data_IF_838247173880
#
_entry.id   IF_838247173880
#
_cell.length_a   1.000
_cell.length_b   1.000
_cell.length_c   1.000
_cell.angle_alpha   90.00
_cell.angle_beta   90.00
_cell.angle_gamma   90.00
#
_symmetry.space_group_name_H-M   'P 1'
#
loop_
_entity.id
_entity.type
_entity.pdbx_description
1 polymer ?
#
# COMPACT_ATOMS: atom_id res chain seq x y z
N UNK A 1 19.58 -2.16 -14.77
CA UNK A 1 18.27 -1.90 -14.24
C UNK A 1 18.14 -2.60 -12.61
N UNK A 2 17.58 -1.83 -11.93
CA UNK A 2 17.91 -2.14 -10.24
C UNK A 2 16.79 -3.21 -10.14
N UNK A 3 16.95 -4.27 -9.58
CA UNK A 3 15.48 -5.39 -9.17
C UNK A 3 15.23 -5.03 -7.50
N UNK A 4 15.41 -4.22 -7.25
CA UNK A 4 15.02 -3.60 -6.11
C UNK A 4 13.26 -3.46 -5.66
N UNK A 5 12.51 -3.78 -6.99
CA UNK A 5 10.74 -3.54 -7.10
C UNK A 5 9.93 -4.13 -5.95
N UNK A 6 10.56 -5.56 -5.31
CA UNK A 6 9.78 -6.37 -5.05
C UNK A 6 10.37 -7.36 -4.01
N UNK A 7 10.71 -6.66 -3.12
CA UNK A 7 11.22 -7.50 -1.72
C UNK A 7 10.02 -6.62 -0.64
N UNK A 8 8.68 -7.13 -0.70
CA UNK A 8 8.04 -6.57 0.50
C UNK A 8 8.24 -7.78 1.37
N UNK A 9 9.74 -7.78 1.83
CA UNK A 9 10.06 -8.75 3.22
C UNK A 9 9.52 -7.60 4.04
N UNK A 10 8.75 -7.99 4.75
CA UNK A 10 8.73 -7.37 6.31
C UNK A 10 10.19 -6.85 7.11
N UNK A 11 10.41 -5.55 6.80
CA UNK A 11 11.90 -5.00 7.40
C UNK A 11 11.60 -4.83 8.67
N UNK A 12 12.59 -5.63 9.38
CA UNK A 12 12.70 -5.69 10.88
C UNK A 12 13.09 -4.32 11.52
N UNK A 13 12.98 -4.45 12.63
CA UNK A 13 13.13 -3.08 13.63
C UNK A 13 14.31 -2.45 13.28
N UNK A 14 15.36 -2.99 13.57
CA UNK A 14 16.59 -2.70 13.08
C UNK A 14 16.82 -1.90 11.73
N UNK A 15 16.29 -2.67 10.43
CA UNK A 15 16.16 -2.21 9.11
C UNK A 15 15.40 -1.11 9.36
N UNK A 16 14.02 -0.59 9.40
CA UNK A 16 13.21 0.15 9.70
C UNK A 16 13.94 1.27 10.44
N UNK A 17 14.50 1.24 11.42
CA UNK A 17 15.62 2.13 12.15
C UNK A 17 16.66 2.59 11.24
N UNK A 18 17.26 2.42 10.85
CA UNK A 18 18.52 2.67 9.54
C UNK A 18 17.98 3.33 8.63
N UNK A 19 16.34 2.76 7.79
CA UNK A 19 15.90 3.60 6.84
C UNK A 19 15.78 4.91 7.40
N UNK A 20 15.15 5.08 8.34
CA UNK A 20 14.54 6.96 9.10
C UNK A 20 15.84 7.75 8.83
N UNK A 21 17.34 7.27 9.62
CA UNK A 21 18.39 7.26 9.79
C UNK A 21 18.82 7.86 8.55
N UNK A 22 18.62 6.91 6.88
CA UNK A 22 19.29 7.18 5.93
C UNK A 22 18.51 8.25 5.17
N UNK A 23 17.04 8.27 5.27
CA UNK A 23 16.29 9.32 4.95
C UNK A 23 16.04 10.51 5.34
N UNK A 24 16.01 10.87 6.80
CA UNK A 24 16.10 12.00 7.56
C UNK A 24 17.25 12.58 6.44
N UNK A 25 16.52 14.61 6.20
CA UNK A 25 17.19 15.44 5.80
C UNK A 25 17.42 15.39 4.14
N UNK A 26 17.24 14.16 3.51
CA UNK A 26 17.21 13.79 2.07
C UNK A 26 15.79 14.59 1.48
N UNK A 27 15.19 15.41 2.01
CA UNK A 27 14.17 15.13 1.16
C UNK A 27 12.23 15.53 1.80
N UNK A 28 11.32 15.62 1.22
CA UNK A 28 10.35 16.38 2.03
C UNK A 28 9.36 15.22 3.18
N UNK A 29 9.87 13.76 2.72
CA UNK A 29 9.42 12.80 3.70
C UNK A 29 9.85 12.76 5.28
N UNK A 30 10.94 12.46 5.32
CA UNK A 30 11.06 12.70 6.76
C UNK A 30 12.20 14.06 6.90
N UNK A 31 11.79 14.65 8.37
CA UNK A 31 12.66 15.73 9.06
C UNK A 31 12.81 15.32 10.00
N UNK A 32 14.72 15.88 9.86
CA UNK A 32 15.26 15.62 11.00
C UNK A 32 14.60 16.48 12.26
N UNK A 33 13.84 16.82 12.06
CA UNK A 33 13.47 17.57 13.78
C UNK A 33 12.18 16.93 14.01
N UNK A 34 11.33 16.13 13.35
CA UNK A 34 10.64 14.94 13.21
C UNK A 34 10.89 13.96 13.84
N UNK A 35 11.97 13.67 13.51
CA UNK A 35 12.55 12.22 13.72
C UNK A 35 13.77 12.28 15.45
N UNK A 36 13.94 13.80 15.69
CA UNK A 36 14.68 14.37 17.04
C UNK A 36 13.43 14.28 17.75
N UNK A 37 12.46 14.93 17.74
CA UNK A 37 11.05 15.02 18.65
C UNK A 37 10.18 13.11 19.07
N UNK A 38 10.51 12.97 17.78
CA UNK A 38 9.44 11.25 18.21
C UNK A 38 10.86 10.55 19.20
N UNK A 39 12.02 10.50 18.82
CA UNK A 39 12.83 10.13 19.40
C UNK A 39 13.33 10.00 20.76
N UNK A 40 12.97 11.38 21.06
CA UNK A 40 13.76 12.37 22.01
C UNK A 40 15.18 12.22 22.06
N UNK A 41 15.78 12.29 21.33
CA UNK A 41 17.41 12.74 21.30
C UNK A 41 18.07 13.76 20.08
N UNK A 42 19.55 13.77 20.09
CA UNK A 42 19.58 15.15 19.45
C UNK A 42 20.56 14.80 17.94
N UNK A 43 20.52 15.74 17.15
CA UNK A 43 20.57 15.81 15.60
C UNK A 43 22.55 14.54 15.84
N UNK A 44 23.24 15.31 16.48
CA UNK A 44 24.17 14.77 16.22
C UNK A 44 24.15 13.03 16.79
N UNK A 45 23.74 13.12 18.22
CA UNK A 45 23.27 11.33 18.30
C UNK A 45 22.62 10.41 16.99
N UNK A 46 21.49 10.85 16.11
CA UNK A 46 21.10 10.64 14.99
C UNK A 46 21.80 10.22 13.49
N UNK A 47 22.90 11.24 13.53
CA UNK A 47 24.02 11.08 12.91
C UNK A 47 24.54 10.15 13.04
N UNK A 48 25.58 9.76 14.44
CA UNK A 48 26.04 9.11 14.92
C UNK A 48 25.72 7.65 14.42
N UNK A 49 24.61 7.44 14.72
CA UNK A 49 23.97 6.40 14.55
C UNK A 49 23.65 5.71 13.20
N UNK A 50 23.44 6.65 12.04
CA UNK A 50 23.48 6.89 10.72
C UNK A 50 24.37 6.13 10.54
N UNK A 51 26.08 6.74 10.60
CA UNK A 51 26.95 6.30 10.23
C UNK A 51 27.69 4.74 10.61
N UNK A 52 27.18 4.75 12.20
CA UNK A 52 27.32 3.49 12.86
C UNK A 52 26.31 2.53 13.54
N UNK A 53 25.27 2.13 12.74
CA UNK A 53 23.78 1.57 13.06
C UNK A 53 23.94 0.65 13.82
N UNK A 54 25.19 -0.46 14.75
CA UNK A 54 25.40 -1.23 15.76
C UNK A 54 25.36 -0.40 16.93
N UNK A 55 25.68 0.49 17.15
CA UNK A 55 25.81 1.26 18.03
C UNK A 55 24.56 1.38 18.79
N UNK A 56 23.42 1.77 18.09
CA UNK A 56 22.09 1.54 18.46
C UNK A 56 21.21 0.59 19.18
N UNK A 57 20.83 1.22 20.24
CA UNK A 57 20.20 0.18 21.71
C UNK A 57 19.36 -0.17 21.09
N UNK A 58 18.46 -0.81 21.88
CA UNK A 58 17.02 -1.42 21.51
C UNK A 58 15.92 -1.01 21.64
N UNK A 59 16.13 0.20 22.75
CA UNK A 59 15.00 1.16 22.82
C UNK A 59 15.04 1.82 21.79
N UNK A 60 15.84 2.65 20.98
CA UNK A 60 16.07 3.55 20.06
C UNK A 60 16.05 2.58 18.54
N UNK A 61 16.86 1.40 18.43
CA UNK A 61 15.73 0.96 17.40
C UNK A 61 14.44 0.34 17.25
N UNK A 62 13.27 0.33 18.50
CA UNK A 62 12.07 0.54 18.57
C UNK A 62 11.72 1.56 18.33
N UNK A 63 12.10 3.17 18.59
CA UNK A 63 11.26 4.27 18.57
C UNK A 63 11.83 4.84 16.83
N UNK A 64 12.79 4.45 16.53
CA UNK A 64 12.81 4.60 15.04
C UNK A 64 12.08 3.97 14.42
N UNK A 65 11.69 2.33 14.32
CA UNK A 65 10.98 1.52 13.45
C UNK A 65 9.18 2.05 14.11
N UNK A 66 8.75 2.53 15.16
CA UNK A 66 7.49 3.05 15.03
C UNK A 66 7.52 4.29 14.38
N UNK A 67 8.44 5.23 14.59
CA UNK A 67 8.50 6.67 13.41
C UNK A 67 8.42 6.27 12.22
N UNK A 68 9.03 5.17 11.62
CA UNK A 68 9.28 4.40 10.17
C UNK A 68 7.70 3.82 10.19
N UNK A 69 6.54 3.53 10.65
CA UNK A 69 5.50 3.02 10.78
C UNK A 69 4.72 3.70 10.52
N UNK A 70 4.79 5.05 11.21
CA UNK A 70 3.88 6.14 11.19
C UNK A 70 3.69 6.95 9.93
N UNK A 71 5.53 7.59 9.76
CA UNK A 71 5.48 8.21 7.91
C UNK A 71 5.21 7.49 7.11
N UNK A 72 5.58 5.91 7.63
CA UNK A 72 5.27 5.08 6.08
C UNK A 72 3.90 4.93 5.66
N UNK A 73 3.02 4.47 7.09
CA UNK A 73 1.44 4.27 6.96
C UNK A 73 0.27 5.71 5.95
N UNK A 74 0.90 6.72 7.12
CA UNK A 74 0.28 7.62 6.83
C UNK A 74 1.07 8.50 5.59
N UNK A 75 2.23 8.64 5.61
CA UNK A 75 2.86 9.45 4.13
C UNK A 75 2.66 8.86 2.97
N UNK A 76 2.54 9.27 2.23
CA UNK A 76 2.37 9.70 0.50
C UNK A 76 2.92 7.94 0.03
N UNK A 77 3.85 7.84 0.33
CA UNK A 77 4.37 6.14 -0.04
C UNK A 77 3.04 5.40 0.26
N UNK A 78 2.85 5.47 1.78
CA UNK A 78 2.00 4.45 2.32
C UNK A 78 0.45 4.37 1.58
N UNK A 79 -0.28 5.70 1.65
CA UNK A 79 -1.52 6.23 0.62
C UNK A 79 -1.05 5.71 -0.82
N UNK A 80 -0.28 5.47 -1.31
CA UNK A 80 0.03 5.33 -2.84
C UNK A 80 -0.04 3.44 -2.51
N UNK A 81 0.87 3.13 -1.62
CA UNK A 81 0.58 1.36 -1.16
C UNK A 81 -0.98 0.99 -1.04
N UNK A 82 -1.57 1.64 -0.47
CA UNK A 82 -3.16 1.25 -0.15
C UNK A 82 -4.11 2.18 -1.44
N UNK A 83 -3.48 2.53 -2.27
CA UNK A 83 -4.14 2.91 -3.47
C UNK A 83 -3.84 1.51 -4.62
N UNK A 84 -2.29 1.39 -4.39
CA UNK A 84 -2.15 0.17 -5.52
C UNK A 84 -3.11 -1.25 -5.23
N UNK A 85 -3.04 -1.22 -3.91
CA UNK A 85 -3.66 -2.26 -3.30
C UNK A 85 -5.34 -2.27 -3.58
N UNK A 86 -5.73 -1.44 -3.52
CA UNK A 86 -7.42 -1.10 -3.71
C UNK A 86 -7.74 -1.21 -5.41
N UNK A 87 -6.78 -0.47 -6.00
CA UNK A 87 -6.42 -0.83 -7.59
C UNK A 87 -6.56 -2.02 -7.91
N UNK A 88 -5.51 -3.03 -7.08
CA UNK A 88 -5.63 -4.84 -7.68
C UNK A 88 -6.86 -4.86 -6.84
N UNK A 89 -7.25 -4.93 -6.00
CA UNK A 89 -8.62 -5.20 -5.24
C UNK A 89 -10.10 -5.29 -6.27
N UNK A 90 -9.74 -4.16 -6.90
CA UNK A 90 -11.15 -3.36 -8.22
C UNK A 90 -10.77 -4.51 -8.87
N UNK A 91 -9.41 -4.47 -9.58
CA UNK A 91 -9.50 -5.88 -10.99
C UNK A 91 -9.43 -6.83 -10.55
N UNK A 92 -9.45 -7.69 -9.47
CA UNK A 92 -9.43 -8.97 -9.04
C UNK A 92 -11.12 -9.27 -8.76
N UNK A 93 -12.08 -7.87 -8.26
CA UNK A 93 -13.14 -8.15 -7.95
C UNK A 93 -13.84 -7.94 -9.41
N UNK A 94 -13.42 -7.10 -10.31
CA UNK A 94 -13.99 -7.07 -11.53
C UNK A 94 -13.77 -8.52 -12.63
N UNK A 95 -12.56 -9.31 -12.19
CA UNK A 95 -12.19 -10.60 -12.72
C UNK A 95 -13.55 -11.19 -12.23
N UNK A 96 -13.61 -11.66 -10.98
CA UNK A 96 -14.57 -12.00 -10.41
C UNK A 96 -16.18 -12.07 -11.00
N UNK A 97 -16.33 -11.07 -10.92
CA UNK A 97 -17.79 -10.59 -11.76
C UNK A 97 -17.82 -11.21 -12.68
N UNK A 98 -16.95 -10.91 -14.28
CA UNK A 98 -16.90 -11.34 -15.58
C UNK A 98 -16.92 -12.67 -15.39
N UNK A 99 -16.49 -13.64 -14.34
CA UNK A 99 -16.36 -14.68 -14.35
C UNK A 99 -17.66 -15.53 -14.22
N UNK A 100 -18.41 -14.79 -13.16
CA UNK A 100 -20.31 -14.81 -13.11
C UNK A 100 -20.93 -14.75 -14.36
N UNK A 101 -20.61 -13.58 -14.73
CA UNK A 101 -21.31 -13.09 -15.92
C UNK A 101 -21.10 -14.19 -17.13
N UNK A 102 -20.10 -14.60 -17.31
CA UNK A 102 -19.66 -15.48 -18.35
C UNK A 102 -20.14 -17.20 -18.26
N UNK A 103 -20.77 -17.58 -17.37
CA UNK A 103 -20.96 -18.47 -16.29
C UNK A 103 -22.51 -18.24 -16.66
N UNK A 104 -23.46 -17.46 -16.35
CA UNK A 104 -24.66 -16.75 -16.75
C UNK A 104 -24.66 -16.98 -17.89
N UNK A 105 -24.03 -16.37 -18.74
CA UNK A 105 -24.44 -16.40 -20.47
C UNK A 105 -24.10 -17.44 -21.17
N UNK A 106 -23.62 -18.84 -20.22
CA UNK A 106 -23.20 -20.04 -20.69
C UNK A 106 -24.67 -21.20 -20.23
N UNK A 107 -25.73 -20.19 -19.31
CA UNK A 107 -26.91 -21.52 -18.98
C UNK A 107 -27.63 -21.54 -20.59
N UNK A 108 -28.60 -22.76 -20.59
CA UNK A 108 -29.09 -23.52 -21.91
C UNK A 108 -30.22 -22.45 -22.14
N UNK A 109 -30.78 -22.00 -20.87
CA UNK A 109 -32.23 -21.36 -20.77
C UNK A 109 -32.77 -20.09 -20.46
N UNK A 110 -31.22 -19.41 -20.96
CA UNK A 110 -31.58 -17.61 -21.19
C UNK A 110 -32.23 -16.92 -21.79
N UNK A 111 -33.53 -16.06 -21.22
CA UNK A 111 -33.72 -15.01 -22.11
C UNK A 111 -33.41 -14.22 -23.15
N UNK A 112 -34.09 -13.42 -23.98
CA UNK A 112 -33.19 -12.34 -24.80
C UNK A 112 -32.99 -11.60 -24.05
N UNK A 113 -34.13 -11.16 -22.73
CA UNK A 113 -33.58 -10.02 -21.72
C UNK A 113 -32.39 -9.87 -21.05
N UNK A 114 -32.37 -11.47 -20.66
CA UNK A 114 -31.24 -11.94 -19.60
C UNK A 114 -30.04 -11.47 -20.61
N UNK A 115 -30.04 -11.67 -21.68
CA UNK A 115 -28.95 -11.36 -22.09
C UNK A 115 -28.83 -10.03 -22.38
N UNK A 116 -29.24 -9.39 -22.69
CA UNK A 116 -29.24 -7.76 -22.61
C UNK A 116 -28.67 -7.13 -21.39
N UNK A 117 -29.03 -7.89 -20.26
CA UNK A 117 -28.80 -7.40 -19.08
C UNK A 117 -27.14 -8.02 -18.77
N UNK A 118 -26.65 -9.05 -18.92
CA UNK A 118 -25.86 -9.67 -19.00
C UNK A 118 -24.67 -8.55 -19.62
N UNK A 119 -25.29 -8.25 -20.75
CA UNK A 119 -24.39 -7.67 -21.34
C UNK A 119 -24.34 -5.81 -21.02
N UNK A 120 -25.03 -5.53 -20.79
CA UNK A 120 -25.65 -4.01 -20.11
C UNK A 120 -24.17 -4.06 -18.64
N UNK A 121 -24.32 -4.82 -18.10
CA UNK A 121 -23.58 -5.59 -16.89
C UNK A 121 -21.98 -5.60 -17.18
N UNK A 122 -21.48 -6.29 -18.36
CA UNK A 122 -19.91 -6.33 -18.90
C UNK A 122 -19.66 -4.74 -19.32
N UNK A 123 -20.60 -4.08 -19.83
CA UNK A 123 -20.35 -2.47 -20.22
C UNK A 123 -19.89 -1.93 -19.44
N UNK A 124 -20.83 -2.05 -18.23
CA UNK A 124 -20.63 -1.26 -16.92
C UNK A 124 -19.36 -1.43 -15.94
N UNK A 125 -19.10 -3.17 -16.38
CA UNK A 125 -17.82 -3.25 -15.68
C UNK A 125 -16.49 -2.98 -16.16
N UNK A 126 -16.37 -2.99 -17.76
CA UNK A 126 -15.37 -2.51 -18.61
C UNK A 126 -14.67 -0.72 -18.58
N UNK A 127 -15.80 0.16 -17.58
CA UNK A 127 -15.67 1.22 -17.32
C UNK A 127 -14.62 1.24 -15.77
N UNK A 128 -13.75 2.66 -16.10
CA UNK A 128 -12.53 2.54 -15.07
C UNK A 128 -12.90 3.49 -13.52
N UNK A 129 -14.07 3.31 -13.24
CA UNK A 129 -15.10 3.39 -12.58
C UNK A 129 -16.57 3.26 -11.97
N UNK A 130 -16.55 1.82 -12.60
CA UNK A 130 -17.84 0.70 -12.51
C UNK A 130 -18.55 1.20 -11.01
N UNK A 131 -19.65 1.50 -10.86
CA UNK A 131 -20.56 2.17 -10.03
C UNK A 131 -20.53 0.75 -9.35
N UNK A 132 -21.33 -0.58 -10.02
CA UNK A 132 -21.30 -1.73 -9.62
C UNK A 132 -20.26 -2.42 -8.65
N UNK A 133 -19.00 -2.50 -9.51
CA UNK A 133 -17.35 -2.40 -8.87
C UNK A 133 -17.59 -1.70 -7.42
N UNK A 134 -17.60 -0.59 -7.22
CA UNK A 134 -18.07 0.52 -5.95
C UNK A 134 -18.67 0.05 -5.15
N UNK A 135 -20.25 -0.16 -5.58
CA UNK A 135 -21.11 -0.62 -4.46
C UNK A 135 -20.73 -1.97 -4.03
N UNK A 136 -20.43 -2.88 -4.95
CA UNK A 136 -20.00 -4.43 -4.01
C UNK A 136 -18.66 -4.38 -2.98
N UNK A 137 -17.77 -3.68 -3.20
CA UNK A 137 -16.56 -3.42 -2.91
C UNK A 137 -17.09 -2.86 -1.18
N UNK A 138 -17.83 -1.53 -1.32
CA UNK A 138 -18.30 -0.93 -0.14
C UNK A 138 -19.24 -2.43 0.92
N UNK A 139 -19.13 -3.00 0.54
CA UNK A 139 -20.12 -4.26 1.03
C UNK A 139 -19.31 -5.10 1.79
N UNK A 140 -18.23 -4.97 1.59
CA UNK A 140 -17.15 -6.15 2.04
C UNK A 140 -16.17 -5.35 3.16
#
# INVERSE_FOLDING_TARGET
>A
MDNDKFKSLHMDELQKAVWVLKHMGRGQNVQVKEVTMATNTTRPTLYKYRDTPELMKPEMIQRLADFYDITWEEGIPGQLKRLRSEQQLFEETRQEVRLVINHAADLTDITPYTQLVLHALDDELAKPGSLILKVLMDQI
#
